data_IF_710289320921
#
_entry.id   IF_710289320921
#
_cell.length_a   1.000
_cell.length_b   1.000
_cell.length_c   1.000
_cell.angle_alpha   90.00
_cell.angle_beta   90.00
_cell.angle_gamma   90.00
#
_symmetry.space_group_name_H-M   'P 1'
#
loop_
_entity.id
_entity.type
_entity.pdbx_description
1 polymer ?
#
# COMPACT_ATOMS: atom_id res chain seq x y z
N UNK A 1 41.60 14.78 -2.95
CA UNK A 1 40.55 15.76 -2.97
C UNK A 1 40.44 16.49 -4.44
N UNK A 2 41.54 16.87 -5.37
CA UNK A 2 41.33 17.81 -6.29
C UNK A 2 40.94 17.34 -7.38
N UNK A 3 40.82 16.35 -7.55
CA UNK A 3 40.64 15.53 -9.09
C UNK A 3 38.87 15.77 -9.07
N UNK A 4 38.13 15.11 -8.41
CA UNK A 4 36.79 15.37 -8.60
C UNK A 4 36.22 16.44 -8.38
N UNK A 5 36.85 17.55 -7.89
CA UNK A 5 35.94 18.65 -7.51
C UNK A 5 35.97 19.36 -9.49
N UNK A 6 37.33 18.82 -9.94
CA UNK A 6 37.73 19.60 -11.42
C UNK A 6 36.65 18.85 -12.97
N UNK A 7 36.06 17.51 -11.69
CA UNK A 7 35.08 17.09 -13.45
C UNK A 7 34.14 17.43 -13.06
N UNK A 8 33.28 17.98 -11.96
CA UNK A 8 32.27 18.69 -11.33
C UNK A 8 31.76 19.72 -11.87
N UNK A 9 33.32 20.67 -11.43
CA UNK A 9 33.11 22.15 -11.99
C UNK A 9 33.10 22.21 -13.68
N UNK A 10 33.74 21.33 -14.40
CA UNK A 10 33.34 20.80 -15.69
C UNK A 10 32.19 20.82 -16.23
N UNK A 11 31.00 20.17 -15.55
CA UNK A 11 29.74 19.59 -15.56
C UNK A 11 29.29 20.87 -15.69
N UNK A 12 29.03 21.73 -14.75
CA UNK A 12 28.48 22.54 -14.00
C UNK A 12 28.83 23.86 -14.84
N UNK A 13 30.06 24.42 -15.19
CA UNK A 13 30.39 24.90 -16.02
C UNK A 13 30.56 25.58 -17.77
N UNK A 14 30.01 24.22 -18.07
CA UNK A 14 29.32 24.32 -19.60
C UNK A 14 28.62 25.34 -19.59
N UNK A 15 27.88 26.28 -21.05
CA UNK A 15 27.06 27.20 -21.43
C UNK A 15 25.42 26.92 -21.01
N UNK A 16 25.39 25.84 -20.65
CA UNK A 16 24.14 25.60 -19.86
C UNK A 16 24.10 25.31 -18.88
N UNK A 17 24.55 26.09 -17.68
CA UNK A 17 25.23 26.19 -16.04
C UNK A 17 23.94 25.72 -15.37
N UNK A 18 22.96 26.61 -15.50
CA UNK A 18 21.98 26.13 -14.77
C UNK A 18 21.17 24.91 -14.57
N UNK A 19 21.11 24.52 -15.39
CA UNK A 19 20.20 23.16 -15.65
C UNK A 19 20.68 22.12 -15.53
N UNK A 20 22.32 21.84 -15.61
CA UNK A 20 23.31 20.92 -15.09
C UNK A 20 23.61 20.81 -13.70
N UNK A 21 23.74 22.00 -13.46
CA UNK A 21 23.82 22.37 -11.43
C UNK A 21 22.48 21.57 -11.00
N UNK A 22 21.19 22.26 -11.50
CA UNK A 22 20.26 21.90 -10.81
C UNK A 22 19.75 20.25 -11.10
N UNK A 23 20.32 19.47 -12.10
CA UNK A 23 20.11 17.92 -12.45
C UNK A 23 21.32 17.47 -12.01
N UNK A 24 22.39 17.48 -11.34
CA UNK A 24 23.34 17.15 -10.72
C UNK A 24 22.94 17.37 -8.88
N UNK A 25 22.20 18.44 -8.44
CA UNK A 25 22.13 18.38 -7.27
C UNK A 25 20.81 17.62 -6.70
N UNK A 26 19.74 17.35 -7.82
CA UNK A 26 18.65 16.68 -7.73
C UNK A 26 19.60 14.78 -7.41
N UNK A 27 20.11 14.51 -8.38
CA UNK A 27 20.75 13.56 -8.13
C UNK A 27 21.80 13.28 -7.20
N UNK A 28 22.56 14.14 -6.83
CA UNK A 28 22.98 13.90 -5.37
C UNK A 28 22.23 13.74 -4.29
N UNK A 29 21.53 14.40 -3.87
CA UNK A 29 20.46 14.30 -3.20
C UNK A 29 19.64 12.70 -2.73
N UNK A 30 19.61 11.76 -4.14
CA UNK A 30 19.00 10.47 -4.51
C UNK A 30 20.43 9.61 -3.90
N UNK A 31 21.27 9.64 -4.16
CA UNK A 31 22.46 8.89 -3.74
C UNK A 31 22.54 7.56 -3.25
N UNK A 32 21.91 8.33 -1.73
CA UNK A 32 21.64 7.23 -0.43
C UNK A 32 20.38 5.82 -0.94
N UNK A 33 19.43 6.29 -1.98
CA UNK A 33 19.10 5.09 -2.25
C UNK A 33 18.44 4.43 -3.03
N UNK A 34 19.23 5.73 -4.37
CA UNK A 34 18.64 5.38 -5.29
C UNK A 34 20.26 5.03 -6.52
N UNK A 35 20.15 3.70 -6.58
CA UNK A 35 21.49 3.51 -7.58
C UNK A 35 21.92 3.89 -8.71
N UNK A 36 20.62 4.12 -9.65
CA UNK A 36 21.02 4.84 -10.90
C UNK A 36 20.99 6.24 -10.58
N UNK A 37 20.88 6.54 -9.82
CA UNK A 37 21.24 8.17 -9.31
C UNK A 37 22.59 8.01 -9.26
N UNK A 38 23.07 7.68 -8.25
CA UNK A 38 24.58 7.27 -8.04
C UNK A 38 25.27 6.94 -9.13
N UNK A 39 25.05 6.33 -10.16
CA UNK A 39 26.14 6.17 -10.53
C UNK A 39 25.91 6.95 -11.75
N UNK A 40 24.93 7.76 -11.89
CA UNK A 40 25.57 9.36 -12.79
C UNK A 40 25.81 9.93 -12.47
N UNK A 41 26.19 10.65 -11.05
CA UNK A 41 26.54 10.77 -9.97
C UNK A 41 28.28 11.09 -9.94
N UNK A 42 28.48 9.35 -9.99
CA UNK A 42 30.05 9.13 -10.20
C UNK A 42 30.61 8.85 -11.45
N UNK A 43 29.81 9.21 -12.52
CA UNK A 43 30.19 9.17 -14.05
C UNK A 43 30.11 11.00 -13.93
N UNK A 44 29.72 11.44 -13.27
CA UNK A 44 30.09 13.53 -13.32
C UNK A 44 31.35 13.56 -12.87
N UNK A 45 31.21 12.86 -11.70
CA UNK A 45 32.51 13.37 -11.14
C UNK A 45 34.09 12.79 -11.60
N UNK A 46 33.78 11.37 -12.62
CA UNK A 46 35.07 10.83 -13.32
C UNK A 46 35.21 11.43 -14.23
N UNK A 47 34.06 11.48 -15.10
CA UNK A 47 34.45 12.13 -16.49
C UNK A 47 34.00 13.43 -17.17
N UNK A 48 33.40 14.02 -15.90
CA UNK A 48 32.69 15.78 -16.30
C UNK A 48 31.84 15.84 -17.40
N UNK A 49 30.86 14.91 -17.75
CA UNK A 49 30.00 15.39 -18.55
C UNK A 49 28.74 13.94 -18.08
N UNK A 50 27.56 14.06 -18.53
CA UNK A 50 26.60 12.38 -18.88
C UNK A 50 26.42 12.81 -20.72
N UNK A 51 25.84 12.18 -21.28
CA UNK A 51 25.24 11.76 -22.96
C UNK A 51 23.70 12.18 -22.60
N UNK A 52 23.47 12.86 -23.79
CA UNK A 52 22.37 13.67 -24.07
C UNK A 52 20.90 12.26 -23.59
N UNK A 53 21.20 11.13 -23.88
CA UNK A 53 20.72 9.82 -23.60
C UNK A 53 20.34 9.62 -21.82
N UNK A 54 21.42 9.67 -21.02
CA UNK A 54 21.43 9.73 -20.09
C UNK A 54 20.60 11.27 -19.10
N UNK A 55 20.96 12.16 -19.46
CA UNK A 55 20.02 13.42 -19.34
C UNK A 55 18.78 13.45 -19.09
N UNK A 56 18.24 12.88 -20.50
CA UNK A 56 16.85 12.49 -20.80
C UNK A 56 16.52 11.43 -19.64
N UNK A 57 17.05 10.41 -19.52
CA UNK A 57 16.60 9.45 -18.33
C UNK A 57 16.23 9.75 -16.99
N UNK A 58 17.45 10.56 -16.66
CA UNK A 58 17.27 11.24 -15.21
C UNK A 58 16.25 11.97 -15.26
N UNK A 59 15.77 12.97 -16.63
CA UNK A 59 14.78 13.62 -16.44
C UNK A 59 13.59 13.07 -16.05
N UNK A 60 13.34 12.08 -17.24
CA UNK A 60 12.38 11.25 -17.41
C UNK A 60 11.67 10.39 -15.73
N UNK A 61 13.05 10.12 -15.51
CA UNK A 61 12.53 9.47 -13.90
C UNK A 61 12.07 10.41 -12.57
N UNK A 62 13.14 11.79 -12.80
CA UNK A 62 12.52 13.18 -11.90
C UNK A 62 10.80 13.50 -12.04
N UNK A 63 10.36 13.39 -13.70
CA UNK A 63 9.25 13.58 -13.93
C UNK A 63 8.16 12.70 -13.29
N UNK A 64 8.26 11.40 -13.46
CA UNK A 64 7.27 10.06 -13.09
C UNK A 64 7.38 9.90 -11.00
N UNK A 65 8.70 10.77 -10.56
CA UNK A 65 8.67 10.82 -9.66
C UNK A 65 7.24 12.04 -9.27
N UNK A 66 7.35 12.99 -9.48
CA UNK A 66 6.62 13.92 -9.22
C UNK A 66 5.21 13.65 -9.50
N UNK A 67 5.25 12.73 -10.48
CA UNK A 67 3.76 12.35 -10.99
C UNK A 67 3.44 11.39 -9.66
N UNK A 68 3.93 10.38 -9.61
CA UNK A 68 3.09 9.41 -8.67
C UNK A 68 3.56 10.00 -6.96
N UNK A 69 4.32 11.28 -6.91
CA UNK A 69 3.67 12.33 -5.60
C UNK A 69 2.46 12.49 -6.09
N UNK A 70 2.37 13.09 -6.82
CA UNK A 70 1.16 14.16 -6.74
C UNK A 70 0.05 13.09 -6.69
N UNK A 71 0.05 11.82 -7.75
CA UNK A 71 -1.02 11.06 -7.66
C UNK A 71 -1.17 10.21 -6.35
N UNK A 72 -0.28 10.00 -5.53
CA UNK A 72 -0.02 9.85 -3.64
C UNK A 72 -1.14 10.60 -3.19
N UNK A 73 -0.99 11.98 -3.43
CA UNK A 73 -1.07 13.17 -2.53
C UNK A 73 -2.87 13.43 -2.81
N UNK A 74 -3.24 13.09 -4.44
CA UNK A 74 -4.71 13.47 -4.93
C UNK A 74 -5.29 12.15 -3.92
N UNK A 75 -4.78 10.97 -4.17
CA UNK A 75 -5.52 9.55 -3.24
C UNK A 75 -5.76 9.76 -1.64
N UNK A 76 -4.72 10.28 -1.58
CA UNK A 76 -4.84 10.72 0.34
C UNK A 76 -5.82 11.64 0.32
N UNK A 77 -5.98 12.69 0.00
CA UNK A 77 -7.05 13.55 -0.52
C UNK A 77 -8.34 13.22 -0.31
N UNK A 78 -8.27 12.70 -1.58
CA UNK A 78 -9.75 12.07 -1.91
C UNK A 78 -9.96 10.95 -0.28
N UNK A 79 -9.27 10.32 0.04
CA UNK A 79 -9.28 9.13 1.01
C UNK A 79 -9.87 10.05 2.42
N UNK A 80 -9.02 10.95 2.35
CA UNK A 80 -8.99 11.99 3.51
C UNK A 80 -11.25 12.24 3.57
N UNK A 81 -11.28 12.85 2.71
CA UNK A 81 -12.51 12.86 2.08
C UNK A 81 -13.64 11.87 2.46
N UNK A 82 -13.12 10.99 2.12
CA UNK A 82 -14.22 9.58 2.14
C UNK A 82 -14.19 9.45 3.64
N UNK A 83 -13.04 9.50 4.20
CA UNK A 83 -13.19 9.46 5.69
C UNK A 83 -13.77 9.90 6.16
N UNK A 84 -14.13 11.20 6.20
CA UNK A 84 -14.89 12.61 6.77
C UNK A 84 -16.05 12.19 6.67
N UNK A 85 -16.78 11.52 5.09
CA UNK A 85 -18.04 11.04 4.73
C UNK A 85 -18.50 10.16 5.73
N UNK A 86 -17.74 9.22 6.23
CA UNK A 86 -17.93 8.00 6.95
C UNK A 86 -17.68 8.15 8.28
N UNK A 87 -16.69 9.36 8.89
CA UNK A 87 -16.24 9.27 10.30
C UNK A 87 -17.10 9.03 11.37
N UNK A 88 -18.74 9.92 11.28
CA UNK A 88 -19.40 8.96 12.41
C UNK A 88 -20.12 8.01 12.80
N UNK A 89 -19.85 7.26 11.36
CA UNK A 89 -20.99 5.91 11.55
C UNK A 89 -20.22 4.92 11.66
N UNK A 90 -18.90 4.69 11.13
CA UNK A 90 -18.11 3.59 11.03
C UNK A 90 -16.08 3.83 10.91
N UNK A 91 -15.61 4.01 11.94
CA UNK A 91 -14.11 4.30 12.00
C UNK A 91 -13.58 3.01 11.52
N UNK A 92 -12.79 2.78 10.98
CA UNK A 92 -11.79 1.74 9.67
C UNK A 92 -11.12 1.68 11.32
N UNK A 93 -10.59 1.77 12.21
CA UNK A 93 -10.15 1.59 13.37
C UNK A 93 -10.28 0.20 14.07
N UNK A 94 -11.80 -0.36 13.60
CA UNK A 94 -12.22 -1.51 14.03
C UNK A 94 -12.12 -2.17 13.17
N UNK A 95 -11.75 -2.12 11.97
CA UNK A 95 -10.88 -3.30 11.14
C UNK A 95 -9.69 -3.66 11.45
N UNK A 96 -8.81 -2.32 11.98
CA UNK A 96 -7.72 -2.35 12.44
C UNK A 96 -7.49 -3.48 14.14
N UNK A 97 -8.54 -2.91 14.60
CA UNK A 97 -8.38 -3.90 16.21
C UNK A 97 -8.58 -5.41 15.55
N UNK A 98 -9.54 -5.57 14.92
CA UNK A 98 -9.67 -6.61 14.92
C UNK A 98 -8.41 -7.98 14.50
N UNK A 99 -7.75 -6.70 13.27
CA UNK A 99 -6.70 -7.86 13.14
C UNK A 99 -5.44 -7.66 14.12
N UNK A 100 -5.37 -6.61 14.34
CA UNK A 100 -4.32 -6.87 16.19
C UNK A 100 -4.73 -7.39 17.41
N UNK A 101 -5.89 -7.41 17.64
CA UNK A 101 -6.70 -8.65 18.32
C UNK A 101 -5.82 -10.53 17.71
N UNK A 102 -6.09 -10.37 16.39
CA UNK A 102 -5.76 -11.74 15.65
C UNK A 102 -4.50 -11.79 15.96
N UNK A 103 -3.29 -10.59 15.65
CA UNK A 103 -1.91 -10.88 15.85
C UNK A 103 -1.53 -11.03 17.26
N UNK A 104 -2.05 -10.65 17.93
CA UNK A 104 -1.77 -10.68 19.54
C UNK A 104 -1.87 -12.04 19.64
N UNK A 105 -2.57 -12.79 19.00
CA UNK A 105 -3.03 -14.40 19.55
C UNK A 105 -2.39 -14.98 18.38
N UNK A 106 -1.05 -14.63 18.37
CA UNK A 106 0.10 -15.12 17.50
C UNK A 106 -0.68 -15.87 15.52
N UNK A 107 -1.60 -15.06 15.24
CA UNK A 107 -1.80 -14.98 13.77
C UNK A 107 -0.81 -14.37 13.33
N UNK A 108 0.06 -15.01 12.42
CA UNK A 108 0.90 -14.51 11.41
C UNK A 108 0.25 -13.72 9.89
N UNK A 109 -0.90 -14.28 9.81
CA UNK A 109 -1.20 -13.56 8.38
C UNK A 109 -2.50 -13.74 8.44
N UNK A 110 -3.58 -12.93 9.11
CA UNK A 110 -4.77 -12.81 9.44
C UNK A 110 -5.71 -12.53 8.11
N UNK A 111 -6.34 -12.91 7.71
CA UNK A 111 -7.45 -12.79 6.63
C UNK A 111 -9.21 -13.09 6.75
N UNK A 112 -9.66 -12.21 6.71
CA UNK A 112 -10.95 -12.19 6.60
C UNK A 112 -11.70 -11.90 5.25
N UNK A 113 -13.01 -12.68 5.09
CA UNK A 113 -13.53 -12.76 3.76
C UNK A 113 -15.24 -12.69 4.19
N UNK A 114 -15.43 -11.60 3.20
CA UNK A 114 -16.73 -10.81 3.00
C UNK A 114 -17.41 -11.10 1.59
N UNK A 115 -17.64 -11.99 1.49
CA UNK A 115 -17.87 -12.57 0.00
C UNK A 115 -16.67 -12.86 -0.91
N UNK A 116 -16.94 -11.54 -2.23
CA UNK A 116 -15.77 -11.80 -2.71
C UNK A 116 -14.96 -10.62 -2.14
N UNK A 117 -15.39 -9.99 -0.93
CA UNK A 117 -14.28 -9.38 -0.79
C UNK A 117 -13.33 -9.91 0.29
N UNK A 118 -12.24 -9.59 0.21
CA UNK A 118 -11.14 -10.14 1.02
C UNK A 118 -10.62 -9.60 2.03
N UNK A 119 -10.12 -9.02 3.04
CA UNK A 119 -9.28 -8.34 3.84
C UNK A 119 -7.90 -8.89 4.49
N UNK A 120 -6.86 -8.70 4.37
CA UNK A 120 -5.40 -9.46 4.83
C UNK A 120 -4.39 -8.54 5.16
N UNK A 121 -3.91 -8.46 6.65
CA UNK A 121 -2.80 -7.98 6.89
C UNK A 121 -1.53 -8.35 6.20
N UNK A 122 -0.71 -7.01 5.79
CA UNK A 122 0.43 -6.95 5.25
C UNK A 122 1.71 -7.97 6.36
N UNK A 123 2.43 -8.09 5.27
CA UNK A 123 3.54 -8.92 5.89
C UNK A 123 4.45 -8.55 6.94
N UNK A 124 5.03 -8.64 7.83
CA UNK A 124 6.18 -7.76 9.27
C UNK A 124 6.97 -7.03 8.53
N UNK A 125 7.57 -7.77 7.48
CA UNK A 125 8.91 -7.73 6.79
C UNK A 125 8.64 -6.56 5.56
N UNK A 126 7.09 -6.50 5.38
CA UNK A 126 7.09 -5.44 3.81
C UNK A 126 6.86 -3.76 4.19
N UNK A 127 7.42 -3.16 2.82
CA UNK A 127 7.40 -2.08 3.27
C UNK A 127 5.54 -1.34 3.66
N UNK A 128 4.88 -2.07 3.17
CA UNK A 128 3.79 -1.91 4.12
C UNK A 128 2.85 -2.65 5.67
N UNK A 129 3.91 -2.53 6.36
CA UNK A 129 3.60 -3.55 7.77
C UNK A 129 2.72 -2.80 7.70
N UNK A 130 2.29 -3.36 8.51
CA UNK A 130 0.17 -2.88 9.18
C UNK A 130 -0.36 -2.15 8.57
N UNK A 131 -0.38 -2.51 7.36
CA UNK A 131 -2.07 -2.08 6.47
C UNK A 131 -3.00 -3.40 6.15
N UNK A 132 -3.84 -3.10 6.32
CA UNK A 132 -4.91 -4.42 5.79
C UNK A 132 -4.75 -4.01 4.30
N UNK A 133 -4.62 -4.84 3.84
CA UNK A 133 -5.39 -4.99 2.23
C UNK A 133 -6.58 -5.25 2.06
N UNK A 134 -7.41 -4.51 1.43
CA UNK A 134 -8.58 -4.36 0.42
C UNK A 134 -8.47 -5.24 -1.15
N UNK A 135 -8.88 -6.48 -1.18
CA UNK A 135 -9.09 -7.00 -2.54
C UNK A 135 -10.56 -7.76 -2.53
N UNK A 136 -10.79 -7.44 -3.84
CA UNK A 136 -11.52 -8.20 -4.32
C UNK A 136 -11.62 -9.64 -5.12
N UNK A 137 -12.42 -10.65 -5.04
CA UNK A 137 -11.77 -11.70 -6.17
C UNK A 137 -13.27 -12.41 -6.90
N UNK A 138 -13.27 -12.16 -7.94
CA UNK A 138 -13.77 -12.14 -9.48
C UNK A 138 -13.31 -13.36 -10.22
N UNK A 139 -14.33 -14.45 -10.77
CA UNK A 139 -13.77 -15.22 -11.87
C UNK A 139 -12.47 -16.36 -11.17
N UNK A 140 -12.22 -16.27 -9.97
CA UNK A 140 -10.85 -16.90 -9.34
C UNK A 140 -9.58 -15.67 -9.43
N UNK A 141 -9.63 -14.84 -10.37
CA UNK A 141 -8.75 -13.30 -9.97
C UNK A 141 -8.90 -12.67 -9.18
N UNK A 142 -8.16 -11.81 -8.66
CA UNK A 142 -7.81 -11.08 -7.16
C UNK A 142 -7.97 -10.02 -7.96
N UNK A 143 -8.47 -8.59 -7.12
CA UNK A 143 -8.56 -7.34 -7.93
C UNK A 143 -7.87 -6.36 -6.52
N UNK A 144 -7.05 -6.16 -6.92
CA UNK A 144 -6.44 -4.88 -5.51
C UNK A 144 -7.51 -3.56 -5.52
N UNK A 145 -7.94 -3.51 -4.47
CA UNK A 145 -9.03 -2.27 -4.11
C UNK A 145 -8.31 -1.18 -3.77
N UNK A 146 -7.03 -1.08 -2.70
CA UNK A 146 -6.40 -0.44 -1.67
C UNK A 146 -6.16 -1.19 -0.24
N UNK A 147 -5.77 -0.15 0.45
CA UNK A 147 -5.36 -0.38 1.45
C UNK A 147 -5.69 0.09 2.62
N UNK A 148 -5.89 0.00 3.98
CA UNK A 148 -6.00 0.76 5.02
C UNK A 148 -5.22 0.93 5.78
N UNK A 149 -4.37 2.22 6.23
CA UNK A 149 -3.41 2.57 6.92
C UNK A 149 -3.58 3.82 7.74
N UNK A 150 -3.44 3.59 9.01
CA UNK A 150 -3.73 4.83 10.01
C UNK A 150 -5.55 5.16 10.04
N UNK A 151 -6.41 4.08 9.74
CA UNK A 151 -7.65 3.92 9.73
C UNK A 151 -8.22 4.96 8.34
N UNK A 152 -7.24 5.37 7.69
CA UNK A 152 -7.57 5.63 6.18
C UNK A 152 -7.50 4.50 5.20
N UNK A 153 -8.33 4.67 4.25
CA UNK A 153 -8.88 3.66 3.15
C UNK A 153 -8.14 4.31 1.72
N UNK A 154 -6.53 3.99 1.65
CA UNK A 154 -5.91 4.67 0.28
C UNK A 154 -6.54 3.81 -0.67
N UNK A 155 -7.45 4.07 -1.76
CA UNK A 155 -8.20 3.18 -2.68
C UNK A 155 -6.76 3.56 -3.83
N UNK A 156 -7.06 2.32 -4.36
CA UNK A 156 -6.79 2.26 -5.86
C UNK A 156 -7.37 2.65 -7.12
N UNK A 157 -6.36 3.23 -8.30
CA UNK A 157 -7.78 3.92 -9.12
C UNK A 157 -8.47 3.58 -9.63
N UNK A 158 -8.51 2.17 -9.63
CA UNK A 158 -9.20 1.27 -10.04
C UNK A 158 -10.35 0.70 -9.52
N UNK A 159 -10.17 0.94 -7.89
CA UNK A 159 -11.26 0.86 -7.12
C UNK A 159 -12.91 0.86 -7.15
N UNK A 160 -13.81 0.19 -6.89
CA UNK A 160 -15.36 0.18 -7.01
C UNK A 160 -15.61 1.20 -6.31
N UNK A 161 -16.50 1.74 -6.29
CA UNK A 161 -17.22 2.32 -5.29
C UNK A 161 -17.87 1.66 -4.67
N UNK A 162 -18.78 0.79 -4.88
CA UNK A 162 -19.81 0.12 -4.41
C UNK A 162 -18.59 -0.71 -3.31
N UNK A 163 -17.54 -0.88 -3.76
CA UNK A 163 -16.25 -1.67 -2.96
C UNK A 163 -16.28 -0.54 -1.85
N UNK A 164 -15.87 0.36 -1.49
CA UNK A 164 -15.86 1.12 -0.63
C UNK A 164 -17.02 1.52 0.58
N UNK A 165 -18.42 1.42 -0.33
CA UNK A 165 -19.52 1.83 0.26
C UNK A 165 -19.74 0.14 1.29
N UNK A 166 -19.51 -0.90 0.49
CA UNK A 166 -18.85 -2.30 1.42
C UNK A 166 -18.02 -1.96 2.43
N UNK A 167 -17.03 -1.63 2.34
CA UNK A 167 -16.19 -1.10 3.55
C UNK A 167 -16.34 -0.94 4.64
N UNK A 168 -16.90 0.59 4.39
CA UNK A 168 -17.45 1.55 5.90
C UNK A 168 -18.68 0.50 6.12
N UNK A 169 -19.30 -0.32 5.50
CA UNK A 169 -20.49 -1.03 6.29
C UNK A 169 -19.86 -2.38 7.06
N UNK A 170 -19.21 -3.22 6.21
CA UNK A 170 -18.42 -4.07 7.44
C UNK A 170 -17.59 -2.87 8.66
N UNK A 171 -17.10 -2.06 8.30
CA UNK A 171 -16.78 -1.42 9.43
C UNK A 171 -17.23 -1.04 10.69
N UNK A 172 -18.90 -0.94 10.51
CA UNK A 172 -19.30 -0.79 11.10
C UNK A 172 -19.41 -1.93 12.27
N UNK A 173 -19.57 -3.11 12.16
CA UNK A 173 -19.43 -4.42 13.13
C UNK A 173 -18.35 -5.47 12.38
N UNK A 174 -17.34 -5.52 12.23
CA UNK A 174 -16.83 -6.58 10.80
C UNK A 174 -16.36 -7.77 11.57
N UNK A 175 -16.86 -8.28 13.04
CA UNK A 175 -16.60 -9.66 13.31
C UNK A 175 -18.01 -10.35 13.12
N UNK A 176 -19.36 -9.42 13.41
CA UNK A 176 -20.61 -9.76 13.24
C UNK A 176 -21.13 -10.05 10.97
N UNK A 177 -20.46 -9.31 11.13
CA UNK A 177 -20.74 -9.02 9.29
C UNK A 177 -19.75 -10.52 8.58
N UNK A 178 -18.61 -10.73 9.20
CA UNK A 178 -17.39 -11.59 9.03
C UNK A 178 -18.78 -13.13 9.45
N UNK A 179 -19.20 -13.18 10.82
CA UNK A 179 -19.96 -14.19 10.91
C UNK A 179 -21.45 -14.56 10.03
N UNK A 180 -21.80 -13.36 9.90
CA UNK A 180 -23.65 -13.34 9.04
C UNK A 180 -22.56 -14.09 7.42
N UNK A 181 -21.32 -13.88 7.14
CA UNK A 181 -21.13 -14.07 5.82
C UNK A 181 -20.86 -15.46 5.84
N UNK A 182 -20.07 -15.91 7.14
CA UNK A 182 -19.67 -17.56 7.32
C UNK A 182 -21.23 -18.34 7.20
N UNK A 183 -22.12 -17.89 8.43
CA UNK A 183 -22.97 -18.15 8.33
C UNK A 183 -23.62 -18.79 6.68
N UNK A 184 -24.10 -17.73 6.38
CA UNK A 184 -24.90 -17.58 4.68
C UNK A 184 -24.38 -18.62 3.80
N UNK A 185 -23.13 -18.88 3.82
CA UNK A 185 -22.09 -19.14 2.94
C UNK A 185 -21.73 -21.11 3.06
N UNK A 186 -21.98 -21.34 4.90
CA UNK A 186 -21.63 -22.48 5.39
C UNK A 186 -19.93 -23.09 5.30
N UNK A 187 -19.57 -21.96 5.31
CA UNK A 187 -18.01 -21.74 4.86
C UNK A 187 -17.27 -20.38 5.95
N UNK A 188 -16.28 -21.50 7.03
CA UNK A 188 -15.63 -20.40 7.41
C UNK A 188 -15.27 -18.90 6.79
N UNK A 189 -15.90 -18.09 7.36
CA UNK A 189 -15.30 -16.44 6.98
C UNK A 189 -13.49 -16.13 6.80
N UNK A 190 -13.07 -16.98 7.78
CA UNK A 190 -11.69 -16.92 7.77
C UNK A 190 -10.86 -17.43 6.86
N UNK A 191 -11.11 -19.33 7.18
CA UNK A 191 -10.04 -20.14 5.98
C UNK A 191 -10.88 -20.89 4.85
N UNK A 192 -11.94 -20.45 4.82
CA UNK A 192 -13.17 -20.97 3.91
C UNK A 192 -13.04 -22.79 3.76
N UNK A 193 -13.06 -23.56 4.76
CA UNK A 193 -13.10 -24.38 5.02
C UNK A 193 -15.06 -24.70 5.25
N UNK A 194 -15.05 -25.64 4.78
CA UNK A 194 -16.79 -26.22 4.83
C UNK A 194 -16.80 -26.04 6.37
N UNK A 195 -18.04 -25.64 6.58
CA UNK A 195 -18.51 -25.67 7.94
C UNK A 195 -18.86 -26.82 7.80
N UNK A 196 -19.26 -27.80 9.04
CA UNK A 196 -20.43 -29.29 9.54
C UNK A 196 -20.97 -29.32 10.57
N UNK A 197 -20.30 -28.24 11.47
CA UNK A 197 -20.66 -28.72 13.12
C UNK A 197 -21.67 -27.62 13.49
N UNK A 198 -22.94 -27.57 14.09
CA UNK A 198 -23.93 -26.39 13.93
C UNK A 198 -23.29 -25.59 14.85
N UNK A 199 -22.31 -25.41 16.29
CA UNK A 199 -21.53 -24.59 16.41
C UNK A 199 -21.14 -23.50 16.03
N UNK A 200 -20.03 -24.47 14.96
CA UNK A 200 -19.44 -23.53 13.98
C UNK A 200 -19.90 -22.93 12.54
N UNK A 201 -21.23 -23.41 12.11
CA UNK A 201 -22.32 -22.61 11.31
C UNK A 201 -22.85 -21.62 11.96
N UNK A 202 -23.14 -21.96 13.42
CA UNK A 202 -23.99 -20.50 13.75
C UNK A 202 -22.70 -19.56 14.31
N UNK A 203 -21.26 -19.47 14.33
CA UNK A 203 -20.89 -19.05 14.14
C UNK A 203 -20.02 -18.20 13.45
N UNK A 204 -20.33 -19.14 12.10
CA UNK A 204 -19.66 -18.55 11.26
C UNK A 204 -18.25 -18.89 10.57
N UNK A 205 -17.63 -19.38 11.65
CA UNK A 205 -16.14 -19.86 11.08
C UNK A 205 -15.93 -21.41 12.34
N UNK A 206 -15.11 -21.70 12.18
CA UNK A 206 -14.33 -23.26 12.75
C UNK A 206 -13.75 -22.87 14.16
N UNK A 207 -13.64 -24.07 15.14
CA UNK A 207 -13.17 -23.34 15.99
C UNK A 207 -11.37 -22.85 16.43
N UNK A 208 -10.77 -23.79 15.29
CA UNK A 208 -9.27 -23.48 15.42
C UNK A 208 -9.18 -22.01 14.98
N UNK A 209 -9.90 -21.64 13.92
CA UNK A 209 -9.89 -19.89 13.34
C UNK A 209 -10.59 -18.55 14.60
N UNK A 210 -11.62 -19.50 15.34
CA UNK A 210 -12.15 -18.99 16.43
C UNK A 210 -11.33 -18.63 17.30
N UNK A 211 -10.36 -19.56 17.73
CA UNK A 211 -9.40 -20.03 18.67
C UNK A 211 -7.98 -18.40 18.31
N UNK A 212 -7.99 -18.92 17.08
CA UNK A 212 -6.56 -18.23 16.50
C UNK A 212 -6.77 -16.98 16.36
N UNK A 213 -8.19 -16.16 16.48
CA UNK A 213 -8.65 -14.41 16.39
C UNK A 213 -9.03 -14.39 17.99
N UNK A 214 -8.75 -15.12 18.96
CA UNK A 214 -9.30 -14.91 20.32
C UNK A 214 -11.01 -14.59 20.34
N UNK A 215 -11.43 -15.29 19.81
CA UNK A 215 -12.82 -15.01 19.71
C UNK A 215 -14.06 -16.47 20.45
#
# INVERSE_FOLDING_TARGET
MTQYKFYKDKFTDNNNNQENVKLFEKLLGMTSWNDFARSLVEQINTKGFLSDKQKFAANAMFIKMEQNKKHKQEQKCKSEHLADKFSDTAPLSRIHKMFDDAVGNNLKRPIVKFDDLILSLAKPESANAGAVYVVIKKGGYKYYQGKIVDNIFYHSSTADENTIDRLYEIAKDPFKMAKEYGQRLGRCCMCSRTLTNKVSIDLGMGPVCRDNWGL
#
